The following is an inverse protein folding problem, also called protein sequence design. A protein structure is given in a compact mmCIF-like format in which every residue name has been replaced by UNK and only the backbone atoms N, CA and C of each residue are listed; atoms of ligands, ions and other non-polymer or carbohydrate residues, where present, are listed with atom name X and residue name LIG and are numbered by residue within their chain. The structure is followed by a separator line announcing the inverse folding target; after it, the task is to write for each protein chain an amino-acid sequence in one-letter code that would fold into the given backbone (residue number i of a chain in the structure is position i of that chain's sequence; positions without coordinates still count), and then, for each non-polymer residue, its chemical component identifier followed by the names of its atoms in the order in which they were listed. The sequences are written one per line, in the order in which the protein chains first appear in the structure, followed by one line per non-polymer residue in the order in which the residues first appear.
data_IF_977989377193
#
_entry.id   IF_977989377193
#
_cell.length_a   1.000
_cell.length_b   1.000
_cell.length_c   1.000
_cell.angle_alpha   90.00
_cell.angle_beta   90.00
_cell.angle_gamma   90.00
#
_symmetry.space_group_name_H-M   'P 1'
#
loop_
_entity.id
_entity.type
_entity.pdbx_description
1 polymer ?
#
# COMPACT_ATOMS: atom_id res chain seq x y z
N UNK A 1 -10.11 -14.64 22.13
CA UNK A 1 -9.91 -14.39 21.14
C UNK A 1 -11.11 -13.80 19.98
N UNK A 2 -12.43 -13.72 20.77
CA UNK A 2 -13.92 -13.54 19.71
C UNK A 2 -14.11 -12.32 19.47
N UNK A 3 -13.09 -11.23 19.69
CA UNK A 3 -13.47 -9.85 18.97
C UNK A 3 -11.78 -9.85 18.57
N UNK A 4 -10.74 -10.74 17.93
CA UNK A 4 -9.76 -10.76 17.53
C UNK A 4 -10.55 -11.42 16.06
N UNK A 5 -10.68 -12.44 16.09
CA UNK A 5 -11.49 -13.38 14.92
C UNK A 5 -12.52 -12.17 14.23
N UNK A 6 -13.81 -11.64 15.24
CA UNK A 6 -14.85 -10.98 14.60
C UNK A 6 -14.17 -9.56 13.57
N UNK A 7 -12.90 -8.87 14.30
CA UNK A 7 -12.43 -8.01 13.76
C UNK A 7 -11.64 -8.40 12.08
N UNK A 8 -11.22 -9.50 12.38
CA UNK A 8 -10.16 -9.96 11.38
C UNK A 8 -11.20 -10.62 10.13
N UNK A 9 -12.25 -10.86 10.34
CA UNK A 9 -13.26 -11.53 9.74
C UNK A 9 -14.52 -10.49 8.84
N UNK A 10 -14.25 -9.17 9.43
CA UNK A 10 -14.72 -8.04 9.17
C UNK A 10 -14.08 -7.00 8.33
N UNK A 11 -12.48 -7.54 8.86
CA UNK A 11 -11.50 -6.99 7.67
C UNK A 11 -11.22 -7.67 6.46
N UNK A 12 -11.68 -9.12 6.50
CA UNK A 12 -11.68 -9.77 5.33
C UNK A 12 -12.64 -9.24 3.76
N UNK A 13 -13.63 -9.19 5.32
CA UNK A 13 -14.42 -8.24 3.86
C UNK A 13 -14.75 -7.37 3.47
N UNK A 14 -13.70 -6.55 4.32
CA UNK A 14 -13.91 -5.00 3.69
C UNK A 14 -12.49 -5.15 2.71
N UNK A 15 -11.61 -5.91 2.53
CA UNK A 15 -10.60 -6.22 2.12
C UNK A 15 -10.80 -6.72 0.63
N UNK A 16 -11.67 -7.51 0.67
CA UNK A 16 -12.17 -8.17 -0.27
C UNK A 16 -13.12 -7.07 -2.06
N UNK A 17 -14.12 -6.25 -0.60
CA UNK A 17 -14.60 -5.17 -1.70
C UNK A 17 -13.20 -4.11 -2.02
N UNK A 18 -12.52 -3.40 -1.09
CA UNK A 18 -11.25 -2.71 -1.64
C UNK A 18 -10.61 -3.46 -2.55
N UNK A 19 -10.05 -4.77 -2.91
CA UNK A 19 -9.81 -5.21 -4.11
C UNK A 19 -10.36 -5.59 -5.02
N UNK A 20 -11.98 -5.89 -5.01
CA UNK A 20 -12.82 -5.39 -6.08
C UNK A 20 -12.92 -4.13 -6.63
N UNK A 21 -13.62 -2.85 -5.58
CA UNK A 21 -13.37 -1.67 -6.12
C UNK A 21 -11.77 -1.04 -7.05
N UNK A 22 -10.82 -1.73 -6.75
CA UNK A 22 -9.68 -1.33 -7.46
C UNK A 22 -9.56 -1.88 -8.85
N UNK A 23 -9.85 -3.12 -8.89
CA UNK A 23 -9.75 -3.70 -10.12
C UNK A 23 -10.77 -2.97 -10.91
N UNK A 24 -12.19 -3.05 -10.50
CA UNK A 24 -12.61 -2.54 -11.53
C UNK A 24 -12.81 -0.75 -11.75
N UNK A 25 -12.67 -0.13 -10.88
CA UNK A 25 -11.68 1.29 -11.50
C UNK A 25 -10.60 1.10 -11.83
N UNK A 26 -10.44 0.39 -12.28
CA UNK A 26 -8.35 0.45 -12.85
C UNK A 26 -7.86 1.71 -12.07
N UNK A 27 -7.96 1.70 -10.78
CA UNK A 27 -7.20 2.35 -9.85
C UNK A 27 -5.63 1.90 -9.49
N UNK A 28 -5.77 0.27 -9.93
CA UNK A 28 -5.00 -0.41 -9.41
C UNK A 28 -2.99 0.26 -11.01
N UNK A 29 -3.40 1.20 -11.84
CA UNK A 29 -2.80 1.66 -12.42
C UNK A 29 -1.92 2.36 -11.65
N UNK A 30 -1.75 2.96 -10.50
CA UNK A 30 -1.20 4.20 -9.52
C UNK A 30 -0.28 3.61 -8.94
N UNK A 31 -0.19 1.93 -8.58
CA UNK A 31 0.16 0.98 -8.36
C UNK A 31 2.03 0.54 -8.73
N UNK A 32 1.49 0.84 -10.30
CA UNK A 32 2.41 0.12 -11.06
C UNK A 32 4.29 0.83 -10.51
N UNK A 33 4.85 -0.54 -10.30
CA UNK A 33 6.39 0.43 -9.52
C UNK A 33 7.36 1.01 -10.13
N UNK A 34 7.80 1.77 -9.98
CA UNK A 34 8.98 2.36 -10.69
C UNK A 34 10.16 2.82 -9.62
N UNK A 35 11.60 2.25 -9.97
CA UNK A 35 13.01 2.53 -9.25
C UNK A 35 12.96 4.02 -9.32
N UNK A 36 12.73 4.89 -10.97
CA UNK A 36 13.30 6.01 -10.66
C UNK A 36 13.07 7.00 -9.37
N UNK A 37 14.26 8.24 -9.03
CA UNK A 37 14.23 8.78 -8.01
C UNK A 37 13.96 7.99 -6.51
N UNK A 38 14.09 6.59 -6.60
CA UNK A 38 13.74 5.91 -5.26
C UNK A 38 14.74 6.32 -4.20
N UNK A 39 16.20 6.13 -4.53
CA UNK A 39 16.88 6.54 -3.83
C UNK A 39 17.01 8.42 -3.13
N UNK A 40 16.71 9.10 -4.10
CA UNK A 40 15.83 10.34 -3.68
C UNK A 40 15.49 10.68 -2.98
N UNK A 41 13.83 10.30 -2.91
CA UNK A 41 12.91 10.23 -2.07
C UNK A 41 13.34 9.38 -0.62
N UNK A 42 14.13 8.36 -0.83
CA UNK A 42 14.64 7.72 0.76
C UNK A 42 15.37 8.72 1.17
N UNK A 43 16.31 9.32 0.14
CA UNK A 43 17.29 10.47 1.49
C UNK A 43 16.22 11.86 2.17
N UNK A 44 15.38 12.09 1.24
CA UNK A 44 14.47 13.26 1.44
C UNK A 44 13.84 13.10 2.83
N UNK A 45 13.20 11.38 2.90
CA UNK A 45 12.32 11.49 4.27
C UNK A 45 13.58 11.16 5.14
N UNK A 46 15.08 10.86 5.18
CA UNK A 46 15.82 10.58 6.01
C UNK A 46 16.31 12.04 6.10
N UNK A 47 17.23 12.66 5.54
CA UNK A 47 17.19 14.11 5.98
C UNK A 47 16.80 15.08 5.60
N UNK A 48 16.19 15.24 4.13
CA UNK A 48 16.06 16.64 3.38
C UNK A 48 14.76 17.23 3.93
N UNK A 49 14.06 16.52 4.55
CA UNK A 49 12.66 17.17 5.13
C UNK A 49 12.60 17.21 6.16
N UNK A 50 14.14 17.55 7.14
CA UNK A 50 14.22 18.19 8.61
C UNK A 50 15.11 19.42 8.00
N UNK A 51 15.63 19.77 6.16
CA UNK A 51 16.28 20.71 5.94
C UNK A 51 15.55 21.48 4.87
N UNK A 52 13.73 21.35 5.12
CA UNK A 52 13.17 22.53 4.36
C UNK A 52 13.62 21.81 2.60
N UNK A 53 14.03 20.83 2.26
CA UNK A 53 14.07 20.65 0.89
C UNK A 53 12.54 20.95 0.32
N UNK A 54 12.73 21.13 -1.06
CA UNK A 54 11.68 20.92 -1.93
C UNK A 54 11.21 19.24 -2.24
N UNK A 55 10.28 18.19 -2.07
CA UNK A 55 10.15 16.90 -2.30
C UNK A 55 10.65 16.69 -3.56
N UNK A 56 11.33 15.64 -4.20
CA UNK A 56 11.79 15.62 -5.01
C UNK A 56 11.13 14.79 -6.38
N UNK A 57 9.88 14.62 -6.35
CA UNK A 57 8.38 14.42 -7.12
C UNK A 57 6.69 15.08 -6.16
N UNK A 58 6.91 15.95 -7.12
CA UNK A 58 5.18 16.60 -6.58
C UNK A 58 4.01 15.84 -6.53
N UNK A 59 3.40 15.65 -5.95
CA UNK A 59 2.24 14.86 -5.81
C UNK A 59 0.92 15.50 -7.09
N UNK A 60 0.21 14.73 -7.92
CA UNK A 60 -0.60 15.16 -8.74
C UNK A 60 -1.49 14.22 -9.06
N UNK A 61 -3.10 14.16 -9.43
CA UNK A 61 -4.21 13.75 -9.72
C UNK A 61 -3.75 12.42 -10.37
N UNK A 62 -2.97 12.28 -11.34
CA UNK A 62 -2.55 11.01 -11.82
C UNK A 62 -1.15 9.81 -11.71
N UNK A 63 -0.82 10.60 -10.44
CA UNK A 63 0.24 10.39 -9.79
C UNK A 63 0.30 10.69 -8.31
N UNK A 64 -0.20 10.18 -7.75
CA UNK A 64 -1.00 10.31 -6.22
C UNK A 64 0.58 9.93 -5.58
N UNK A 65 1.00 9.50 -5.64
CA UNK A 65 2.39 8.18 -4.87
C UNK A 65 3.65 8.80 -5.25
N UNK A 66 4.37 8.46 -4.41
CA UNK A 66 6.00 8.83 -4.85
C UNK A 66 6.33 7.77 -5.01
N UNK A 67 7.55 7.40 -5.84
CA UNK A 67 8.16 5.64 -5.62
C UNK A 67 7.95 4.73 -4.65
N UNK A 68 8.53 5.44 -3.69
CA UNK A 68 8.68 4.71 -2.22
C UNK A 68 7.28 4.24 -2.31
N UNK A 69 6.41 5.26 -2.13
CA UNK A 69 4.91 4.37 -1.97
C UNK A 69 4.33 3.77 -2.54
N UNK A 70 4.68 3.96 -3.55
CA UNK A 70 4.00 2.79 -4.61
C UNK A 70 4.70 1.56 -4.57
N UNK A 71 6.07 1.52 -4.25
CA UNK A 71 6.80 0.41 -4.04
C UNK A 71 6.22 -0.19 -2.53
N UNK A 72 6.19 0.70 -1.43
CA UNK A 72 5.68 -0.03 -0.08
C UNK A 72 3.97 -0.06 -0.44
N UNK A 73 3.31 0.29 -0.71
CA UNK A 73 2.09 -0.01 -0.70
C UNK A 73 1.49 -1.33 -1.87
N UNK A 74 2.53 -1.46 -3.00
CA UNK A 74 2.35 -2.89 -3.29
C UNK A 74 3.01 -3.90 -3.24
N UNK A 75 3.91 -3.80 -2.29
CA UNK A 75 4.36 -4.93 -1.30
C UNK A 75 3.14 -5.27 0.19
N UNK A 76 2.87 -4.29 0.55
CA UNK A 76 1.71 -4.36 1.84
C UNK A 76 0.47 -4.91 1.00
N UNK A 77 -0.19 -4.92 -0.05
CA UNK A 77 -1.16 -5.40 -0.25
C UNK A 77 -1.31 -6.32 -1.41
N UNK A 78 -0.36 -6.72 -1.75
CA UNK A 78 0.01 -7.62 -2.32
C UNK A 78 0.48 -9.18 -2.16
N UNK A 79 1.47 -8.81 -0.88
CA UNK A 79 2.07 -9.87 -0.34
C UNK A 79 2.02 -9.85 1.59
N UNK A 80 2.00 -8.75 2.31
CA UNK A 80 1.96 -8.64 3.86
C UNK A 80 0.94 -8.87 4.25
N UNK A 81 -0.67 -8.18 3.71
CA UNK A 81 -1.80 -8.11 4.05
C UNK A 81 -2.58 -9.51 3.45
N UNK A 82 -2.18 -10.22 2.54
CA UNK A 82 -2.52 -11.25 2.26
C UNK A 82 -2.00 -12.54 3.21
N UNK A 83 -0.78 -12.38 3.08
CA UNK A 83 0.10 -13.52 4.07
C UNK A 83 -0.58 -13.40 5.52
N UNK A 84 -1.25 -12.19 6.38
CA UNK A 84 -1.96 -11.71 7.28
C UNK A 84 -3.06 -12.65 7.32
N UNK A 85 -3.94 -12.20 6.18
CA UNK A 85 -5.08 -13.10 6.25
C UNK A 85 -5.09 -14.48 5.89
N UNK A 86 -4.40 -15.18 5.14
CA UNK A 86 -4.36 -16.72 5.18
C UNK A 86 -3.85 -17.21 6.14
N UNK A 87 -2.96 -16.96 6.70
CA UNK A 87 -2.38 -17.36 8.44
C UNK A 87 -3.42 -17.11 9.33
N UNK A 88 -3.64 -16.23 8.99
CA UNK A 88 -5.16 -16.37 10.14
C UNK A 88 -6.32 -17.06 10.13
N UNK A 89 -6.85 -16.98 8.70
CA UNK A 89 -8.02 -17.73 8.35
C UNK A 89 -7.35 -19.59 8.67
N UNK A 90 -6.52 -19.88 8.25
CA UNK A 90 -5.69 -21.13 8.42
C UNK A 90 -5.74 -21.26 10.31
N UNK A 91 -5.35 -20.56 10.87
CA UNK A 91 -5.24 -20.62 12.13
C UNK A 91 -6.65 -20.54 12.84
N UNK A 92 -7.42 -19.61 12.92
CA UNK A 92 -8.70 -20.48 12.84
C UNK A 92 -9.35 -21.85 12.41
N UNK A 93 -8.69 -22.04 11.55
CA UNK A 93 -9.68 -23.33 10.97
C UNK A 93 -8.74 -24.62 11.47
N UNK A 94 -8.04 -24.29 12.58
CA UNK A 94 -7.01 -25.15 12.70
C UNK A 94 -8.05 -26.86 13.11
N UNK A 95 -8.64 -27.12 14.03
CA UNK A 95 -9.84 -28.32 14.09
C UNK A 95 -10.20 -28.44 12.50
N UNK A 96 -10.57 -27.88 11.76
CA UNK A 96 -10.67 -28.82 10.65
C UNK A 96 -9.43 -29.32 9.34
N UNK A 97 -8.57 -29.06 10.16
CA UNK A 97 -7.34 -29.61 9.25
C UNK A 97 -7.20 -30.78 9.06
N UNK A 98 -7.45 -31.76 10.48
CA UNK A 98 -7.25 -33.19 9.76
C UNK A 98 -8.26 -33.76 8.71
N UNK A 99 -9.36 -33.13 8.95
CA UNK A 99 -10.58 -33.42 7.88
C UNK A 99 -10.48 -32.82 6.60
N UNK A 100 -9.62 -31.86 6.56
CA UNK A 100 -9.18 -31.08 5.11
C UNK A 100 -7.58 -31.84 4.58
N UNK A 101 -7.25 -32.84 5.24
CA UNK A 101 -5.75 -33.46 4.91
C UNK A 101 -4.60 -33.08 4.88
N UNK A 102 -4.96 -31.98 5.71
CA UNK A 102 -3.63 -30.43 6.12
C UNK A 102 -2.99 -31.09 7.50
N UNK A 103 -2.97 -31.84 7.96
CA UNK A 103 -2.14 -32.52 8.89
C UNK A 103 -0.70 -32.11 9.03
N UNK A 104 -0.18 -31.98 7.57
CA UNK A 104 1.33 -31.52 7.29
C UNK A 104 1.37 -30.48 7.66
N UNK A 105 0.80 -29.61 7.88
CA UNK A 105 1.21 -27.72 8.30
C UNK A 105 1.52 -28.11 9.79
N UNK A 106 2.29 -26.80 10.67
CA UNK A 106 2.43 -26.82 11.38
C UNK A 106 1.46 -25.94 12.17
N UNK A 107 1.34 -26.25 13.34
CA UNK A 107 0.07 -24.90 14.16
C UNK A 107 1.01 -23.48 14.59
N UNK A 108 2.45 -24.07 14.79
CA UNK A 108 3.79 -23.43 15.46
C UNK A 108 4.25 -22.42 14.74
N UNK A 109 4.57 -23.21 13.48
CA UNK A 109 5.37 -22.26 12.54
C UNK A 109 4.13 -21.25 11.75
N UNK A 110 2.69 -21.84 11.96
CA UNK A 110 1.64 -20.26 11.26
C UNK A 110 1.33 -19.37 12.25
N UNK A 111 1.61 -19.80 13.66
CA UNK A 111 1.98 -18.95 14.53
C UNK A 111 2.71 -18.01 14.50
N UNK A 112 3.79 -18.31 14.53
CA UNK A 112 4.96 -17.60 14.18
C UNK A 112 5.01 -16.80 13.07
N UNK A 113 4.41 -17.31 11.52
CA UNK A 113 4.49 -16.38 10.74
C UNK A 113 3.25 -15.51 10.75
N UNK A 114 2.04 -15.42 11.54
CA UNK A 114 1.05 -14.82 11.81
C UNK A 114 1.82 -13.48 12.75
N UNK A 115 2.31 -13.43 13.89
CA UNK A 115 3.11 -13.06 14.30
C UNK A 115 4.30 -12.03 13.76
N UNK A 116 4.75 -12.67 13.33
CA UNK A 116 5.72 -11.56 12.64
C UNK A 116 4.82 -10.48 11.46
N UNK A 117 4.06 -11.05 11.04
CA UNK A 117 3.17 -10.28 9.92
C UNK A 117 2.45 -9.53 10.74
N UNK A 118 2.10 -9.98 12.01
CA UNK A 118 1.31 -9.03 12.88
C UNK A 118 2.51 -7.30 13.27
N UNK A 119 4.11 -7.65 13.65
CA UNK A 119 4.82 -6.53 14.01
C UNK A 119 5.51 -6.06 12.45
N UNK A 120 5.18 -6.58 11.28
CA UNK A 120 5.57 -5.88 10.01
C UNK A 120 4.43 -4.72 9.63
N UNK A 121 3.23 -4.86 9.72
CA UNK A 121 1.75 -4.47 9.92
C UNK A 121 2.10 -3.17 10.97
N UNK A 122 2.66 -3.34 12.20
CA UNK A 122 2.45 -2.28 13.34
C UNK A 122 3.77 -1.32 13.10
N UNK A 123 4.89 -1.92 12.40
CA UNK A 123 5.83 -1.09 12.30
C UNK A 123 5.58 -0.31 10.89
N UNK A 124 4.84 -0.98 9.80
CA UNK A 124 4.58 0.09 8.62
C UNK A 124 3.44 0.90 9.74
N UNK A 125 2.20 1.33 10.06
CA UNK A 125 1.34 1.87 10.62
C UNK A 125 1.92 2.92 11.64
N UNK A 126 2.69 2.67 12.53
CA UNK A 126 3.95 3.64 12.80
C UNK A 126 4.57 4.59 11.84
N UNK A 127 5.15 3.80 10.86
CA UNK A 127 5.98 5.02 10.08
C UNK A 127 4.99 5.46 8.96
N UNK A 128 4.08 5.23 9.13
CA UNK A 128 2.59 5.40 8.20
C UNK A 128 2.00 6.49 8.71
N UNK A 129 1.79 6.77 10.25
CA UNK A 129 0.97 7.87 11.00
C UNK A 129 2.07 8.87 10.94
N UNK A 130 3.71 8.85 11.24
CA UNK A 130 4.41 10.09 11.17
C UNK A 130 4.28 10.55 9.60
N UNK A 131 4.33 9.72 8.67
CA UNK A 131 4.46 10.27 7.31
C UNK A 131 3.23 11.20 7.01
N UNK A 132 2.16 10.55 7.68
CA UNK A 132 0.91 11.48 7.32
C UNK A 132 0.94 13.02 8.22
N UNK A 133 2.10 13.05 9.10
CA UNK A 133 2.32 14.13 9.53
C UNK A 133 3.02 15.33 9.24
N UNK A 134 3.85 14.87 8.40
CA UNK A 134 4.92 15.69 7.22
C UNK A 134 4.72 16.01 6.16
N UNK A 135 3.08 16.98 6.31
CA UNK A 135 2.25 17.52 5.22
C UNK A 135 2.80 18.88 4.92
N UNK A 136 2.45 19.88 4.60
CA UNK A 136 2.28 21.55 4.81
C UNK A 136 1.89 21.74 5.84
N UNK A 137 1.33 21.03 6.48
CA UNK A 137 0.47 21.29 8.21
C UNK A 137 1.12 19.78 8.48
N UNK A 138 0.43 20.08 9.47
CA UNK A 138 0.50 18.26 10.58
C UNK A 138 -0.76 17.58 9.92
N UNK A 139 -1.55 18.46 10.02
CA UNK A 139 -3.01 17.07 9.40
C UNK A 139 -3.71 17.19 8.13
N UNK A 140 -2.50 18.03 7.51
CA UNK A 140 -2.90 18.32 5.52
C UNK A 140 -3.67 16.63 4.95
N UNK A 141 -2.34 16.34 5.27
CA UNK A 141 -2.77 14.20 4.45
C UNK A 141 -3.68 14.04 4.98
N UNK A 142 -4.14 14.05 6.61
CA UNK A 142 -5.01 13.21 7.49
C UNK A 142 -6.40 13.71 6.89
N UNK A 143 -6.53 15.52 6.61
CA UNK A 143 -7.91 15.83 6.06
C UNK A 143 -8.15 15.37 4.50
N UNK A 144 -7.06 15.27 3.25
CA UNK A 144 -7.22 14.84 2.61
C UNK A 144 -7.72 13.40 2.10
N UNK A 145 -7.15 12.34 3.51
CA UNK A 145 -7.86 11.04 3.61
C UNK A 145 -9.08 11.35 3.75
N UNK A 146 -9.90 11.99 4.67
CA UNK A 146 -10.95 12.39 5.20
C UNK A 146 -11.94 12.43 4.01
N UNK A 147 -11.74 13.70 3.26
CA UNK A 147 -12.29 14.43 2.43
C UNK A 147 -12.09 14.18 0.97
N UNK A 148 -11.25 13.50 0.73
CA UNK A 148 -10.83 12.80 -0.52
C UNK A 148 -10.40 14.43 -1.17
N UNK A 149 -9.85 15.07 -1.06
CA UNK A 149 -9.83 16.21 -1.69
C UNK A 149 -8.36 16.78 -1.05
N UNK A 150 -7.19 17.07 -2.10
CA UNK A 150 -5.99 17.67 -1.85
C UNK A 150 -5.61 19.04 -2.43
N UNK A 151 -5.16 19.80 -1.71
CA UNK A 151 -4.05 21.00 -2.45
C UNK A 151 -3.72 20.45 -2.92
N UNK A 152 -3.12 20.83 -4.02
CA UNK A 152 -1.93 20.45 -4.99
C UNK A 152 -1.38 22.05 -5.59
N UNK A 153 -0.37 22.26 -4.91
CA UNK A 153 0.66 23.73 -5.78
C UNK A 153 0.55 23.60 -7.28
N UNK A 154 -0.19 24.23 -7.50
CA UNK A 154 -0.19 24.92 -9.60
C UNK A 154 1.32 24.86 -9.78
N UNK A 155 1.82 24.66 -10.50
CA UNK A 155 3.03 24.77 -11.38
C UNK A 155 4.37 24.16 -11.56
N UNK A 156 4.03 23.24 -10.67
CA UNK A 156 5.68 22.36 -10.80
C UNK A 156 5.44 21.56 -11.77
N UNK A 157 6.52 21.56 -12.50
CA UNK A 157 6.93 20.87 -14.02
C UNK A 157 7.05 19.56 -14.11
N UNK A 158 6.77 19.65 -14.97
CA UNK A 158 6.58 17.50 -14.35
C UNK A 158 8.15 16.64 -15.27
N UNK A 159 8.29 16.15 -14.57
CA UNK A 159 9.94 15.29 -15.15
C UNK A 159 9.16 14.26 -16.40
N UNK A 160 10.23 14.24 -17.64
CA UNK A 160 9.46 13.67 -18.93
C UNK A 160 9.81 12.69 -18.53
N UNK A 161 10.58 11.70 -17.71
CA UNK A 161 10.58 10.33 -17.38
C UNK A 161 9.14 9.64 -17.05
N UNK A 162 8.30 11.00 -16.27
CA UNK A 162 6.67 10.64 -15.49
C UNK A 162 5.74 10.74 -17.41
N UNK A 163 6.33 11.35 -17.87
CA UNK A 163 5.41 11.52 -19.40
C UNK A 163 5.63 10.75 -20.00
N UNK A 164 6.82 9.71 -20.17
CA UNK A 164 6.92 8.60 -21.03
C UNK A 164 6.52 7.37 -20.35
N UNK A 165 6.57 7.28 -19.37
CA UNK A 165 6.06 5.96 -18.56
C UNK A 165 4.03 6.10 -18.71
N UNK A 166 3.61 7.23 -18.76
CA UNK A 166 2.18 7.31 -18.99
C UNK A 166 1.83 6.96 -20.73
N UNK A 167 2.89 7.75 -21.49
CA UNK A 167 2.32 7.21 -23.19
C UNK A 167 2.41 5.87 -23.09
N UNK A 168 3.68 5.10 -23.14
CA UNK A 168 4.14 3.43 -23.07
C UNK A 168 2.92 2.97 -22.55
N UNK A 169 2.29 3.24 -21.59
CA UNK A 169 0.78 2.66 -20.82
C UNK A 169 -0.09 3.17 -21.42
N UNK A 170 -0.60 4.20 -21.72
CA UNK A 170 -1.51 4.29 -22.90
C UNK A 170 -1.59 3.70 -24.35
N UNK A 171 -0.72 3.44 -24.90
CA UNK A 171 -0.36 2.87 -26.24
C UNK A 171 -0.90 1.47 -26.23
N UNK A 172 0.25 0.59 -24.85
CA UNK A 172 0.21 -0.64 -24.66
C UNK A 172 -1.87 -1.34 -24.83
N UNK A 173 -2.32 -0.15 -23.69
CA UNK A 173 -3.48 -0.49 -23.25
C UNK A 173 -4.40 0.30 -24.35
N UNK A 174 -4.08 0.69 -25.53
CA UNK A 174 -5.01 0.72 -26.85
C UNK A 174 -4.66 -0.55 -27.73
N UNK A 175 -3.79 -0.71 -27.55
CA UNK A 175 -3.03 -2.32 -28.60
C UNK A 175 -3.90 -3.58 -28.01
N UNK A 176 -4.44 -3.81 -26.84
CA UNK A 176 -4.82 -4.59 -26.35
C UNK A 176 -6.47 -4.86 -26.41
N UNK A 177 -6.80 -3.67 -26.10
CA UNK A 177 -8.34 -3.57 -26.80
C UNK A 177 -9.10 -3.40 -27.53
N UNK A 178 -7.38 -3.49 -29.37
CA UNK A 178 -8.21 -3.27 -30.44
C UNK A 178 -8.59 -4.64 -31.17
#
# INVERSE_FOLDING_TARGET
VDIHNFVGITWLIAFAFFVFWVFTTGEWKQYVPTTKKLFAVIRYYSFGVFKGESHPVPKRKGAKHNPLQRLTYLSLAAMLLPIQMVTGILYWTYNSWEAWGLGFLSLNVLAVIHLAGAFFILSFIVVHVYMTTTGHTIFAHIKAMITGWEDIEEGVEIEDWEKASRKRFSETASEENG
#
